data_IF_036372304327
#
_entry.id   IF_036372304327
#
_cell.length_a   1.000
_cell.length_b   1.000
_cell.length_c   1.000
_cell.angle_alpha   90.00
_cell.angle_beta   90.00
_cell.angle_gamma   90.00
#
_symmetry.space_group_name_H-M   'P 1'
#
loop_
_entity.id
_entity.type
_entity.pdbx_description
1 polymer ?
#
# COMPACT_ATOMS: atom_id res chain seq x y z
N UNK A 1 -4.45 0.09 9.58
CA UNK A 1 -2.64 0.76 8.84
C UNK A 1 -2.09 0.53 10.30
N UNK A 2 -1.85 0.46 11.19
CA UNK A 2 -0.72 -0.06 12.36
C UNK A 2 -0.38 -1.22 12.21
N UNK A 3 -1.15 -2.02 11.52
CA UNK A 3 -0.20 -2.95 11.43
C UNK A 3 0.53 -3.32 10.55
N UNK A 4 -0.19 -2.49 9.44
CA UNK A 4 1.29 -2.89 8.11
C UNK A 4 2.19 -1.92 8.37
N UNK A 5 2.15 -1.00 9.19
CA UNK A 5 3.49 -0.11 9.67
C UNK A 5 4.18 -1.34 10.32
N UNK A 6 3.69 -2.02 11.28
CA UNK A 6 4.16 -3.23 12.26
C UNK A 6 4.50 -4.02 11.51
N UNK A 7 4.30 -4.96 10.49
CA UNK A 7 4.86 -5.83 9.41
C UNK A 7 5.86 -5.09 8.94
N UNK A 8 5.96 -3.73 8.43
CA UNK A 8 7.00 -3.23 7.69
C UNK A 8 8.23 -3.00 7.80
N UNK A 9 8.23 -2.50 9.54
CA UNK A 9 8.91 -2.37 10.72
C UNK A 9 9.95 -3.50 10.88
N UNK A 10 9.51 -4.91 10.68
CA UNK A 10 9.82 -6.49 10.82
C UNK A 10 10.05 -6.95 9.23
N UNK A 11 10.49 -5.84 8.65
CA UNK A 11 11.04 -6.55 7.27
C UNK A 11 10.29 -7.56 6.41
N UNK A 12 8.69 -7.71 7.11
CA UNK A 12 7.50 -7.80 6.11
C UNK A 12 7.20 -7.30 5.18
N UNK A 13 7.73 -6.70 4.20
CA UNK A 13 7.35 -5.88 3.40
C UNK A 13 5.97 -5.80 2.68
N UNK A 14 6.22 -7.56 1.72
CA UNK A 14 4.79 -7.85 1.37
C UNK A 14 3.95 -7.81 1.79
N UNK A 15 3.74 -8.38 3.62
CA UNK A 15 2.66 -8.51 4.15
C UNK A 15 1.92 -6.92 4.38
N UNK A 16 3.21 -6.02 4.55
CA UNK A 16 2.39 -4.72 4.70
C UNK A 16 1.58 -4.26 3.86
N UNK A 17 2.25 -4.15 2.44
CA UNK A 17 1.40 -3.93 1.12
C UNK A 17 -0.01 -4.85 1.11
N UNK A 18 0.02 -5.71 1.15
CA UNK A 18 -1.19 -6.54 1.35
C UNK A 18 -2.21 -5.92 2.22
N UNK A 19 -1.62 -5.35 3.73
CA UNK A 19 -2.65 -4.48 4.41
C UNK A 19 -2.91 -3.68 4.08
N UNK A 20 -1.92 -2.84 3.55
CA UNK A 20 -2.49 -1.32 2.84
C UNK A 20 -3.33 -1.19 1.67
N UNK A 21 -3.10 -2.27 0.92
CA UNK A 21 -4.38 -2.52 -0.39
C UNK A 21 -5.90 -3.12 0.31
N UNK A 22 -5.89 -3.58 1.54
CA UNK A 22 -6.82 -4.25 2.04
C UNK A 22 -7.50 -2.92 2.77
N UNK A 23 -6.84 -1.83 3.21
CA UNK A 23 -7.00 -0.55 3.83
C UNK A 23 -7.50 0.64 3.09
N UNK A 24 -6.96 0.37 1.56
CA UNK A 24 -7.25 1.37 0.81
C UNK A 24 -8.68 1.05 -0.06
N UNK A 25 -9.33 -0.43 0.22
CA UNK A 25 -10.19 -0.58 -0.25
C UNK A 25 -10.96 -0.74 0.08
N UNK A 26 -10.92 -1.02 1.67
CA UNK A 26 -11.99 -0.77 2.48
C UNK A 26 -12.57 0.63 2.97
N UNK A 27 -11.50 1.77 2.45
CA UNK A 27 -12.26 3.26 2.86
C UNK A 27 -11.89 3.79 1.39
N UNK A 28 -12.31 3.51 0.44
CA UNK A 28 -12.02 3.50 -1.10
C UNK A 28 -13.94 5.23 -1.23
N UNK A 29 -14.40 5.07 0.29
CA UNK A 29 -15.39 6.20 -0.08
C UNK A 29 -14.91 7.58 0.79
N UNK A 30 -13.18 7.49 1.24
CA UNK A 30 -12.61 8.61 2.00
C UNK A 30 -11.67 8.78 0.48
N UNK A 31 -11.80 8.02 -0.57
CA UNK A 31 -10.51 8.59 -1.68
C UNK A 31 -10.96 9.65 -2.49
N UNK A 32 -9.84 10.77 -2.27
CA UNK A 32 -10.42 12.54 -3.17
C UNK A 32 -9.96 11.74 -4.56
N UNK A 33 -11.22 11.55 -5.22
CA UNK A 33 -11.40 11.74 -6.89
C UNK A 33 -11.68 12.52 -7.34
N UNK A 34 -11.20 13.68 -7.09
CA UNK A 34 -10.83 14.73 -7.56
C UNK A 34 -9.52 15.08 -8.03
N UNK A 35 -8.63 14.70 -7.14
CA UNK A 35 -7.09 14.90 -7.53
C UNK A 35 -6.51 13.23 -8.52
N UNK A 36 -5.59 13.83 -9.39
CA UNK A 36 -5.48 13.31 -10.36
C UNK A 36 -4.54 11.83 -9.76
N UNK A 37 -3.57 12.55 -8.97
CA UNK A 37 -2.81 11.92 -8.45
C UNK A 37 -2.97 10.74 -8.00
N UNK A 38 -4.52 11.08 -6.73
CA UNK A 38 -4.55 10.52 -6.25
C UNK A 38 -5.50 9.41 -6.82
N UNK A 39 -6.08 9.26 -8.04
CA UNK A 39 -6.74 8.62 -8.59
C UNK A 39 -5.59 7.40 -8.88
N UNK A 40 -4.46 7.77 -9.48
CA UNK A 40 -3.22 6.93 -10.17
C UNK A 40 -2.56 5.74 -8.92
N UNK A 41 -2.58 6.69 -8.26
CA UNK A 41 -1.87 5.99 -6.75
C UNK A 41 -3.58 4.64 -5.96
N UNK A 42 -4.28 5.18 -6.05
CA UNK A 42 -5.41 4.32 -6.39
C UNK A 42 -5.33 2.81 -6.72
N UNK A 43 -5.47 3.13 -8.25
CA UNK A 43 -4.92 2.07 -9.02
C UNK A 43 -3.61 0.94 -9.12
N UNK A 44 -2.57 2.34 -8.65
CA UNK A 44 -1.70 1.26 -8.63
C UNK A 44 -1.85 0.25 -7.11
N UNK A 45 -1.98 0.65 -6.35
CA UNK A 45 -2.42 0.18 -5.04
C UNK A 45 -3.22 -1.10 -5.22
N UNK A 46 -4.71 -0.68 -6.13
CA UNK A 46 -5.41 -1.95 -6.42
C UNK A 46 -4.95 -2.80 -7.15
N UNK A 47 -4.63 -2.50 -7.99
CA UNK A 47 -3.75 -3.77 -8.79
C UNK A 47 -2.67 -4.45 -9.11
N UNK A 48 -2.23 -4.31 -7.61
CA UNK A 48 -1.51 -5.01 -6.75
C UNK A 48 -1.78 -6.64 -6.16
N UNK A 49 -1.36 -7.62 -7.37
CA UNK A 49 -1.40 -8.91 -7.39
C UNK A 49 -2.03 -9.33 -5.33
N UNK A 50 -3.05 -9.85 -5.13
CA UNK A 50 -3.04 -10.37 -4.14
C UNK A 50 -2.78 -11.88 -4.32
N UNK A 51 -1.23 -11.97 -3.68
CA UNK A 51 -0.78 -13.47 -3.84
C UNK A 51 0.33 -13.63 -2.18
N UNK A 52 0.65 -15.20 -2.44
CA UNK A 52 1.21 -15.82 -1.02
C UNK A 52 2.41 -14.75 -1.44
N UNK A 53 3.36 -14.93 0.02
CA UNK A 53 4.72 -14.33 -0.05
C UNK A 53 5.76 -14.87 -1.05
N UNK A 54 5.43 -16.31 -1.65
CA UNK A 54 6.41 -16.80 -2.28
C UNK A 54 6.79 -16.35 -3.68
N UNK A 55 5.50 -15.64 -4.06
CA UNK A 55 5.35 -15.11 -5.37
C UNK A 55 5.88 -13.76 -5.86
N UNK A 56 6.10 -13.16 -4.73
CA UNK A 56 6.47 -11.81 -4.94
C UNK A 56 7.98 -11.42 -4.51
N UNK A 57 8.99 -12.29 -3.94
CA UNK A 57 10.28 -12.47 -3.85
C UNK A 57 11.08 -12.80 -4.77
N UNK A 58 10.24 -13.57 -5.85
CA UNK A 58 11.36 -13.68 -7.34
C UNK A 58 11.12 -12.34 -8.14
N UNK A 59 9.99 -11.22 -8.38
CA UNK A 59 9.79 -10.74 -9.29
C UNK A 59 9.63 -8.81 -9.14
N UNK A 60 10.12 -8.61 -7.86
CA UNK A 60 9.36 -7.33 -7.32
C UNK A 60 10.95 -6.40 -6.38
N UNK A 61 11.50 -5.84 -6.81
CA UNK A 61 12.54 -4.42 -5.77
C UNK A 61 11.78 -4.98 -4.51
N UNK A 62 12.70 -5.05 -3.93
CA UNK A 62 12.36 -4.74 -2.10
C UNK A 62 12.29 -3.16 -1.92
N UNK A 63 10.79 -3.19 -1.97
CA UNK A 63 10.39 -2.04 -1.08
C UNK A 63 11.10 -1.98 0.16
N UNK A 64 12.28 -0.61 0.47
CA UNK A 64 12.24 -0.47 1.89
C UNK A 64 11.29 -0.03 2.93
N UNK A 65 11.40 0.03 4.42
CA UNK A 65 10.95 0.75 5.60
C UNK A 65 10.40 2.31 5.09
N UNK A 66 11.29 2.98 4.53
CA UNK A 66 11.38 4.38 4.38
C UNK A 66 10.52 4.47 3.41
N UNK A 67 10.11 3.99 2.22
CA UNK A 67 9.64 4.20 1.09
C UNK A 67 7.97 3.36 1.37
N UNK A 68 8.21 2.31 1.56
CA UNK A 68 6.90 2.07 2.51
C UNK A 68 5.82 3.51 3.31
N UNK A 69 6.65 3.48 4.28
CA UNK A 69 6.29 4.92 5.20
C UNK A 69 5.72 6.09 4.37
N UNK A 70 6.57 6.61 2.97
CA UNK A 70 6.44 7.44 2.34
C UNK A 70 4.90 6.98 1.38
N UNK A 71 4.77 5.68 1.05
CA UNK A 71 3.42 5.32 0.27
C UNK A 71 2.40 5.51 1.56
N UNK A 72 2.83 5.06 2.68
CA UNK A 72 1.72 5.46 3.83
C UNK A 72 1.38 6.51 4.13
N UNK A 73 1.75 7.70 4.32
CA UNK A 73 1.85 9.03 3.90
C UNK A 73 1.07 9.61 2.65
N UNK A 74 1.47 9.29 1.54
CA UNK A 74 0.78 9.32 0.49
C UNK A 74 -0.76 9.28 0.37
N UNK A 75 -0.83 7.95 0.87
CA UNK A 75 -2.22 7.44 0.85
C UNK A 75 -3.16 8.06 1.85
N UNK A 76 -2.78 8.23 3.43
CA UNK A 76 -3.23 9.52 4.20
C UNK A 76 -3.51 11.17 3.29
N UNK A 77 -2.42 11.12 2.57
CA UNK A 77 -2.93 12.73 1.90
C UNK A 77 -3.90 12.68 0.86
N UNK A 78 -4.14 11.42 0.49
CA UNK A 78 -5.03 10.95 -0.45
C UNK A 78 -6.63 10.76 -0.10
N UNK A 79 -6.26 10.68 1.31
CA UNK A 79 -8.34 10.33 2.10
C UNK A 79 -8.05 11.44 3.25
N UNK A 80 -9.85 11.71 2.62
CA UNK A 80 -10.62 12.94 2.94
C UNK A 80 -11.78 12.63 3.91
#
# INVERSE_FOLDING_TARGET
MEDAINLAKNGKILKALLFLKEYVVKNENLWDKSNENCKELFKAIVSMPSLNDESWGIFVPSIDYEEFMEIVKRVYECMR
#
